data_IF_947247429569
#
_entry.id   IF_947247429569
#
_cell.length_a   1.000
_cell.length_b   1.000
_cell.length_c   1.000
_cell.angle_alpha   90.00
_cell.angle_beta   90.00
_cell.angle_gamma   90.00
#
_symmetry.space_group_name_H-M   'P 1'
#
loop_
_entity.id
_entity.type
_entity.pdbx_description
1 polymer ?
#
# COMPACT_ATOMS: atom_id res chain seq x y z
N UNK A 1 -24.64 3.05 -43.80
CA UNK A 1 -25.99 3.83 -43.70
C UNK A 1 -26.00 4.64 -42.81
N UNK A 2 -26.82 5.49 -42.22
CA UNK A 2 -26.32 7.08 -41.56
C UNK A 2 -26.80 6.84 -40.39
N UNK A 3 -26.56 7.88 -39.48
CA UNK A 3 -25.98 8.48 -38.11
C UNK A 3 -27.85 7.96 -37.50
N UNK A 4 -27.83 7.78 -35.97
CA UNK A 4 -29.21 8.00 -35.11
C UNK A 4 -28.32 8.92 -34.02
N UNK A 5 -28.32 10.26 -34.05
CA UNK A 5 -28.19 11.13 -32.95
C UNK A 5 -29.24 10.98 -31.65
N UNK A 6 -28.72 10.74 -30.67
CA UNK A 6 -30.08 11.41 -29.68
C UNK A 6 -29.55 12.61 -28.71
N UNK A 7 -31.16 13.17 -28.56
CA UNK A 7 -31.42 14.27 -27.91
C UNK A 7 -31.05 14.83 -26.99
N UNK A 8 -31.26 15.78 -26.52
CA UNK A 8 -31.12 16.77 -25.69
C UNK A 8 -32.53 16.90 -25.18
N UNK A 9 -33.25 16.98 -24.48
CA UNK A 9 -34.11 17.95 -24.03
C UNK A 9 -33.67 18.19 -22.77
N UNK A 10 -33.86 19.63 -22.49
CA UNK A 10 -34.20 21.18 -21.23
C UNK A 10 -35.53 21.36 -21.12
N UNK A 11 -35.86 20.67 -19.96
CA UNK A 11 -36.82 21.46 -19.50
C UNK A 11 -36.64 22.73 -18.27
N UNK A 12 -36.81 24.05 -18.10
CA UNK A 12 -37.14 24.65 -16.86
C UNK A 12 -38.35 24.80 -16.57
N UNK A 13 -38.75 25.03 -15.34
CA UNK A 13 -39.82 25.76 -15.16
C UNK A 13 -40.09 26.07 -13.14
N UNK A 14 -39.40 26.78 -13.09
CA UNK A 14 -39.60 27.57 -11.25
C UNK A 14 -41.05 28.04 -11.29
N UNK A 15 -41.78 27.81 -10.16
CA UNK A 15 -41.97 29.09 -9.16
C UNK A 15 -41.67 29.15 -8.19
N UNK A 16 -41.64 30.12 -7.48
CA UNK A 16 -41.27 30.58 -6.36
C UNK A 16 -42.57 30.52 -4.94
N UNK A 17 -42.41 30.62 -4.04
CA UNK A 17 -42.49 31.48 -2.69
C UNK A 17 -42.74 30.71 -1.60
N UNK A 18 -41.76 31.70 -0.81
CA UNK A 18 -41.73 31.74 0.89
C UNK A 18 -42.88 30.64 2.01
N UNK A 19 -42.17 30.96 2.80
CA UNK A 19 -41.92 30.84 4.34
C UNK A 19 -42.51 29.81 5.30
N UNK A 20 -42.01 29.87 6.48
CA UNK A 20 -43.05 28.81 7.93
C UNK A 20 -42.33 27.99 8.52
N UNK A 21 -42.01 28.08 9.81
CA UNK A 21 -41.64 27.14 10.40
C UNK A 21 -42.85 26.12 10.88
N UNK A 22 -42.19 25.09 11.84
CA UNK A 22 -43.33 24.73 12.79
C UNK A 22 -43.46 22.70 12.75
N UNK A 23 -42.19 22.06 13.59
CA UNK A 23 -42.77 21.88 15.09
C UNK A 23 -43.22 20.14 15.01
N UNK A 24 -43.00 19.68 15.42
CA UNK A 24 -43.94 18.43 16.17
C UNK A 24 -45.10 17.40 15.37
N UNK A 25 -44.73 15.89 15.99
CA UNK A 25 -45.96 15.10 16.25
C UNK A 25 -45.19 13.69 16.11
N UNK A 26 -44.58 12.69 17.09
CA UNK A 26 -45.53 12.22 18.16
C UNK A 26 -46.43 10.90 18.04
N UNK A 27 -46.11 9.79 18.63
CA UNK A 27 -46.80 8.25 18.85
C UNK A 27 -46.87 7.31 17.54
N UNK A 28 -46.28 6.01 17.84
CA UNK A 28 -47.29 5.12 19.04
C UNK A 28 -46.25 5.09 19.92
N UNK A 29 -47.18 4.23 21.47
CA UNK A 29 -46.88 4.06 22.33
C UNK A 29 -47.63 2.63 22.32
N UNK A 30 -47.54 1.93 22.84
CA UNK A 30 -48.28 0.08 23.37
C UNK A 30 -47.84 0.07 24.40
N UNK A 31 -48.32 0.32 25.93
CA UNK A 31 -48.39 -0.49 27.35
C UNK A 31 -48.76 -1.59 27.46
N UNK A 32 -47.99 -2.67 28.32
CA UNK A 32 -47.95 -3.57 28.84
C UNK A 32 -47.29 -3.71 29.98
N UNK A 33 -48.30 -3.68 31.55
CA UNK A 33 -47.93 -4.78 32.56
C UNK A 33 -46.56 -4.91 33.15
N UNK A 34 -46.42 -4.70 34.63
CA UNK A 34 -45.92 -4.67 35.99
C UNK A 34 -45.73 -6.16 36.62
N UNK A 35 -44.67 -6.38 37.20
CA UNK A 35 -44.11 -6.98 38.11
C UNK A 35 -43.00 -7.89 37.61
N UNK A 36 -42.33 -8.14 38.69
CA UNK A 36 -41.99 -7.13 40.29
C UNK A 36 -40.30 -6.85 40.09
N UNK A 37 -39.85 -5.77 41.01
CA UNK A 37 -38.19 -5.44 40.99
C UNK A 37 -36.95 -6.55 41.54
N UNK A 38 -36.67 -6.29 40.26
CA UNK A 38 -34.95 -6.98 40.39
C UNK A 38 -33.99 -5.66 40.82
N UNK A 39 -33.02 -6.39 41.18
CA UNK A 39 -31.98 -5.00 41.67
C UNK A 39 -31.41 -4.53 40.96
N UNK A 40 -31.57 -2.88 40.35
CA UNK A 40 -30.95 -2.54 39.61
C UNK A 40 -29.03 -3.08 39.42
N UNK A 41 -28.55 -3.96 38.90
CA UNK A 41 -26.93 -3.48 38.73
C UNK A 41 -26.72 -2.42 37.99
N UNK A 42 -26.24 -1.94 39.09
CA UNK A 42 -25.68 -0.24 38.72
C UNK A 42 -24.23 -0.80 38.17
N UNK A 43 -24.58 -0.62 36.55
CA UNK A 43 -23.22 -0.41 36.04
C UNK A 43 -22.09 0.52 35.96
N UNK A 44 -21.46 -0.03 37.43
CA UNK A 44 -20.22 1.31 37.73
C UNK A 44 -19.33 1.00 36.58
N UNK A 45 -19.12 1.55 35.66
CA UNK A 45 -18.49 2.27 34.81
C UNK A 45 -17.96 2.88 35.67
N UNK A 46 -17.05 2.74 36.60
CA UNK A 46 -15.72 2.67 37.44
C UNK A 46 -15.04 3.85 35.97
N UNK A 47 -15.65 4.65 35.71
CA UNK A 47 -14.64 6.30 34.86
C UNK A 47 -12.97 5.96 36.13
N UNK A 48 -12.11 5.43 35.06
CA UNK A 48 -10.81 5.50 35.81
C UNK A 48 -10.53 7.38 36.08
N UNK A 49 -9.94 7.63 36.75
CA UNK A 49 -10.01 8.99 37.07
C UNK A 49 -9.34 9.18 36.19
N UNK A 50 -9.39 10.24 35.33
CA UNK A 50 -8.31 10.85 34.60
C UNK A 50 -7.18 11.29 35.27
N UNK A 51 -5.95 10.57 34.60
CA UNK A 51 -4.79 11.00 35.32
C UNK A 51 -4.46 11.96 35.00
N UNK A 52 -4.58 13.43 35.42
CA UNK A 52 -3.62 14.55 35.07
C UNK A 52 -2.51 14.31 34.11
N UNK A 53 -2.42 15.00 33.29
CA UNK A 53 -1.99 15.02 31.87
C UNK A 53 -0.28 15.04 31.66
N UNK A 54 0.24 15.16 32.72
CA UNK A 54 1.76 15.32 33.02
C UNK A 54 2.64 14.33 34.04
N UNK A 55 1.97 13.04 34.18
CA UNK A 55 2.69 12.19 35.24
C UNK A 55 4.18 11.88 34.03
N UNK A 56 4.69 11.84 32.86
CA UNK A 56 6.26 12.04 32.33
C UNK A 56 6.84 12.99 32.34
N UNK A 57 6.12 14.00 33.34
CA UNK A 57 7.48 14.95 33.69
C UNK A 57 7.26 15.49 34.99
N UNK A 58 6.70 14.35 35.78
CA UNK A 58 6.82 14.30 37.44
C UNK A 58 7.82 14.22 37.58
N UNK A 59 8.71 15.09 38.38
CA UNK A 59 9.85 14.73 38.63
C UNK A 59 10.52 14.52 40.08
N UNK A 60 11.03 13.80 40.58
CA UNK A 60 10.87 13.37 42.63
C UNK A 60 11.76 14.61 42.83
N UNK A 61 11.67 14.89 43.95
CA UNK A 61 11.99 15.78 45.33
C UNK A 61 14.05 15.42 44.76
N UNK A 62 14.40 14.58 44.73
CA UNK A 62 15.84 14.78 44.55
C UNK A 62 16.87 15.06 43.02
N UNK A 63 15.25 14.73 41.79
CA UNK A 63 15.84 14.82 40.71
C UNK A 63 16.13 16.42 40.47
N UNK A 64 14.97 16.99 40.97
CA UNK A 64 14.47 18.56 40.77
C UNK A 64 16.29 19.12 41.62
N UNK A 65 16.23 18.60 43.04
CA UNK A 65 17.39 19.55 43.78
C UNK A 65 18.74 18.97 43.15
N UNK A 66 19.09 18.28 42.02
CA UNK A 66 20.28 17.90 41.25
C UNK A 66 20.31 18.80 40.36
N UNK A 67 19.51 19.43 39.34
CA UNK A 67 19.04 20.15 38.75
C UNK A 67 19.71 20.89 38.54
N UNK A 68 20.98 20.98 37.73
CA UNK A 68 22.31 22.33 37.56
C UNK A 68 20.99 23.54 36.83
N UNK A 69 20.25 23.40 36.72
CA UNK A 69 19.44 24.83 34.90
C UNK A 69 18.60 25.26 36.55
N UNK A 70 18.46 24.94 37.84
CA UNK A 70 17.65 25.93 39.01
C UNK A 70 18.75 26.75 39.49
N UNK A 71 19.98 26.97 39.39
CA UNK A 71 20.97 27.33 39.69
C UNK A 71 21.23 28.73 38.47
N UNK A 72 20.57 28.41 37.43
CA UNK A 72 20.70 29.48 36.54
C UNK A 72 19.81 30.97 36.70
N UNK A 73 20.03 32.03 36.61
CA UNK A 73 20.09 33.06 36.98
C UNK A 73 18.48 33.44 36.39
N UNK A 74 17.50 32.76 35.49
CA UNK A 74 16.72 32.96 35.08
C UNK A 74 15.56 32.10 36.17
N UNK A 75 15.82 30.88 36.10
CA UNK A 75 15.12 30.29 36.96
C UNK A 75 15.57 29.91 38.99
N UNK A 76 16.69 30.74 39.27
CA UNK A 76 16.78 31.52 40.37
C UNK A 76 15.79 32.70 41.13
N UNK A 77 14.66 33.10 39.59
CA UNK A 77 13.66 33.88 40.29
C UNK A 77 12.37 33.03 40.11
N UNK A 78 11.80 33.63 41.04
CA UNK A 78 10.48 33.48 41.93
C UNK A 78 9.72 32.27 40.64
N UNK A 79 8.52 31.27 40.76
CA UNK A 79 8.64 30.81 39.21
C UNK A 79 7.02 32.04 39.06
N UNK A 80 6.59 32.73 39.81
CA UNK A 80 5.92 33.18 39.02
C UNK A 80 6.36 34.83 38.58
N UNK A 81 7.47 35.45 38.70
CA UNK A 81 7.78 36.30 37.64
C UNK A 81 8.68 35.33 36.35
N UNK A 82 9.05 33.98 36.40
CA UNK A 82 9.23 32.97 35.36
C UNK A 82 7.99 32.81 34.11
N UNK A 83 7.40 32.44 35.07
CA UNK A 83 5.73 32.88 34.70
C UNK A 83 5.25 34.28 33.70
N UNK A 84 5.13 35.08 34.37
CA UNK A 84 5.51 36.32 33.62
C UNK A 84 6.49 36.46 32.70
N UNK A 85 7.49 36.52 32.52
CA UNK A 85 8.48 36.56 31.76
C UNK A 85 8.07 35.81 30.51
N UNK A 86 7.85 34.44 30.84
CA UNK A 86 7.20 33.53 29.43
C UNK A 86 5.96 34.11 28.72
N UNK A 87 4.99 35.04 29.53
CA UNK A 87 3.73 35.18 29.20
C UNK A 87 4.00 36.79 28.07
N UNK A 88 4.84 37.22 28.40
CA UNK A 88 5.54 38.21 27.40
C UNK A 88 6.41 37.94 26.42
N UNK A 89 6.57 36.58 26.49
CA UNK A 89 6.95 35.83 24.89
C UNK A 89 6.76 35.97 23.96
N UNK A 90 6.83 35.81 22.79
CA UNK A 90 6.13 35.28 21.73
C UNK A 90 6.10 33.86 21.59
N UNK A 91 5.05 33.38 21.26
CA UNK A 91 4.50 31.83 21.38
C UNK A 91 5.40 30.97 21.01
N UNK A 92 6.28 31.13 20.03
CA UNK A 92 7.65 30.28 19.38
C UNK A 92 8.67 30.28 20.11
N UNK A 93 9.15 31.50 21.03
CA UNK A 93 10.11 31.97 22.01
C UNK A 93 9.64 31.35 23.10
N UNK A 94 8.58 31.10 23.89
CA UNK A 94 8.00 30.52 24.80
C UNK A 94 8.44 28.73 24.57
N UNK A 95 7.98 28.36 23.87
CA UNK A 95 7.77 26.96 23.41
C UNK A 95 9.49 26.69 23.15
N UNK A 96 10.25 27.74 22.52
CA UNK A 96 11.67 27.66 22.64
C UNK A 96 12.24 27.34 24.13
N UNK A 97 11.85 28.09 24.70
CA UNK A 97 12.43 27.94 26.45
C UNK A 97 11.49 26.80 26.97
N UNK A 98 10.59 26.14 26.67
CA UNK A 98 10.35 25.27 27.39
C UNK A 98 10.79 24.29 27.12
N UNK A 99 11.63 24.41 25.68
CA UNK A 99 12.66 22.75 25.33
C UNK A 99 13.87 22.83 25.96
N UNK A 100 14.24 23.99 26.15
CA UNK A 100 15.69 24.21 26.72
C UNK A 100 15.59 22.78 27.56
N UNK A 101 15.45 22.71 28.55
CA UNK A 101 15.34 22.33 29.74
C UNK A 101 14.44 21.87 30.46
N UNK A 102 14.19 20.79 31.70
CA UNK A 102 13.23 20.29 32.22
C UNK A 102 12.81 21.17 33.41
N UNK A 103 13.55 22.10 33.77
CA UNK A 103 13.04 22.89 35.19
C UNK A 103 12.23 23.97 33.98
N UNK A 104 12.25 24.84 33.13
CA UNK A 104 11.69 25.71 32.26
C UNK A 104 10.49 25.08 32.10
N UNK A 105 10.44 23.31 31.41
CA UNK A 105 9.06 23.27 31.31
C UNK A 105 8.24 23.37 32.08
N UNK A 106 8.91 22.76 33.42
CA UNK A 106 8.41 22.54 35.13
C UNK A 106 7.17 24.05 35.23
N UNK A 107 8.51 24.73 35.58
CA UNK A 107 7.88 26.09 35.53
C UNK A 107 6.89 26.99 34.92
N UNK A 108 6.91 27.04 33.36
CA UNK A 108 6.33 27.68 32.52
C UNK A 108 4.94 26.73 32.10
N UNK A 109 5.09 25.42 32.14
CA UNK A 109 4.07 24.49 31.75
C UNK A 109 4.06 24.54 30.02
N UNK A 110 3.32 23.58 29.75
CA UNK A 110 3.15 23.12 28.36
C UNK A 110 1.86 23.52 27.76
N UNK A 111 0.85 24.36 28.42
CA UNK A 111 -0.22 25.39 27.87
C UNK A 111 -0.01 26.11 26.51
N UNK A 112 1.49 27.07 27.03
CA UNK A 112 2.52 27.08 24.65
C UNK A 112 1.67 26.06 23.92
N UNK A 113 2.07 24.88 24.04
CA UNK A 113 2.42 23.52 23.18
C UNK A 113 0.96 23.56 22.98
N UNK A 114 0.14 23.43 23.47
CA UNK A 114 -1.47 23.34 23.62
C UNK A 114 -2.36 24.41 22.55
N UNK A 115 -1.90 25.92 22.91
CA UNK A 115 -1.84 26.77 21.89
C UNK A 115 -1.62 26.77 20.92
N UNK A 116 -0.33 26.62 20.31
CA UNK A 116 0.73 26.47 19.40
C UNK A 116 0.02 25.21 17.76
N UNK A 117 -0.30 24.37 18.94
CA UNK A 117 -1.03 23.29 18.34
C UNK A 117 -2.52 23.97 17.62
N UNK A 118 -3.27 24.41 18.01
CA UNK A 118 -4.55 24.88 18.05
C UNK A 118 -4.39 26.07 16.72
N UNK A 119 -3.59 27.03 16.63
CA UNK A 119 -3.26 27.71 16.21
C UNK A 119 -2.98 27.39 14.28
N UNK A 120 -3.08 25.90 14.42
CA UNK A 120 -2.44 25.44 13.01
C UNK A 120 -1.10 25.64 12.54
N UNK A 121 -0.18 26.99 13.36
CA UNK A 121 1.30 27.17 12.84
C UNK A 121 2.24 26.04 13.39
N UNK A 122 1.70 25.08 13.89
CA UNK A 122 2.26 23.97 13.63
C UNK A 122 2.73 22.94 12.53
N UNK A 123 1.56 23.10 11.17
CA UNK A 123 1.37 22.39 10.06
C UNK A 123 2.88 23.10 9.39
N UNK A 124 2.67 24.25 9.42
CA UNK A 124 3.70 25.63 8.50
C UNK A 124 4.95 25.57 8.94
N UNK A 125 5.54 25.75 10.51
CA UNK A 125 6.91 25.87 10.44
C UNK A 125 7.32 24.08 10.84
N UNK A 126 6.84 23.07 10.71
CA UNK A 126 7.31 22.09 10.71
C UNK A 126 8.24 21.36 9.34
N UNK A 127 7.82 22.39 8.61
CA UNK A 127 8.25 21.19 7.00
C UNK A 127 9.81 22.56 7.29
N UNK A 128 9.79 23.61 7.64
CA UNK A 128 11.26 24.54 8.33
C UNK A 128 11.85 23.90 9.38
N UNK A 129 11.07 23.30 10.04
CA UNK A 129 11.61 22.17 11.29
C UNK A 129 12.30 21.03 10.88
N UNK A 130 11.77 20.54 9.95
CA UNK A 130 11.81 19.23 9.80
C UNK A 130 13.43 19.08 8.71
N UNK A 131 13.18 20.38 7.98
CA UNK A 131 14.39 20.71 7.15
C UNK A 131 15.44 20.44 7.53
N UNK A 132 15.75 21.97 9.13
CA UNK A 132 16.60 21.96 10.27
C UNK A 132 17.60 20.78 10.99
N UNK A 133 16.28 19.51 10.90
CA UNK A 133 16.84 18.48 11.19
C UNK A 133 17.22 17.27 10.07
N UNK A 134 16.73 17.16 9.11
CA UNK A 134 17.71 16.55 8.10
C UNK A 134 19.29 17.48 7.89
N UNK A 135 19.17 18.38 7.87
CA UNK A 135 20.37 19.04 7.76
C UNK A 135 21.37 18.92 8.65
N UNK A 136 21.09 18.63 10.11
CA UNK A 136 21.81 17.99 11.10
C UNK A 136 22.06 16.39 10.95
N UNK A 137 21.13 15.56 10.02
CA UNK A 137 21.19 14.26 10.05
C UNK A 137 22.12 13.53 9.08
N UNK A 138 22.22 14.41 7.76
CA UNK A 138 22.46 14.91 6.87
C UNK A 138 21.71 13.47 6.05
N UNK A 139 22.52 12.43 5.05
CA UNK A 139 21.83 11.49 4.12
C UNK A 139 21.38 10.57 5.20
N UNK A 140 21.43 10.47 6.42
CA UNK A 140 20.95 9.23 7.12
C UNK A 140 19.30 9.29 7.31
N UNK A 141 18.44 10.62 6.93
CA UNK A 141 17.26 11.28 7.24
C UNK A 141 17.21 11.44 5.70
N UNK A 142 15.70 11.44 5.59
CA UNK A 142 14.41 12.23 5.03
C UNK A 142 13.58 12.24 5.24
N UNK A 143 13.17 13.58 5.35
CA UNK A 143 11.89 14.50 5.62
C UNK A 143 10.67 13.88 4.56
N UNK A 144 9.72 12.78 5.08
CA UNK A 144 8.56 12.66 4.22
C UNK A 144 7.89 13.79 4.43
N UNK A 145 6.95 14.50 2.91
CA UNK A 145 5.93 15.15 3.14
C UNK A 145 4.39 13.94 3.37
N UNK A 146 4.71 13.35 2.89
CA UNK A 146 3.21 12.18 2.94
C UNK A 146 2.75 12.16 4.78
N UNK A 147 3.80 11.25 5.05
CA UNK A 147 3.57 10.79 6.86
C UNK A 147 3.95 11.67 7.36
N UNK A 148 4.33 12.60 7.13
CA UNK A 148 5.16 14.23 8.07
C UNK A 148 5.86 13.79 8.96
N UNK A 149 7.12 12.71 8.40
CA UNK A 149 7.95 12.50 9.55
C UNK A 149 9.07 12.24 8.95
N UNK A 150 10.05 12.13 10.02
CA UNK A 150 11.94 12.02 9.04
C UNK A 150 11.85 10.21 9.17
N UNK A 151 12.43 9.82 8.26
CA UNK A 151 12.64 8.26 7.93
C UNK A 151 13.68 7.92 6.52
N UNK A 152 14.84 6.47 7.16
CA UNK A 152 15.51 6.40 6.55
C UNK A 152 15.24 6.88 4.75
N UNK A 153 16.31 7.13 3.39
CA UNK A 153 16.13 7.44 2.66
C UNK A 153 15.35 6.00 1.80
N UNK A 154 14.49 6.54 0.77
CA UNK A 154 14.07 4.77 0.29
C UNK A 154 15.23 3.78 -0.38
N UNK A 155 14.76 2.84 0.21
CA UNK A 155 15.92 1.87 -0.18
C UNK A 155 15.65 1.29 -1.59
N UNK A 156 16.50 0.42 -2.62
CA UNK A 156 15.72 0.09 -3.59
C UNK A 156 14.91 -1.03 -3.79
N UNK A 157 14.58 -1.28 -4.97
CA UNK A 157 13.51 -2.71 -4.76
C UNK A 157 13.96 -3.89 -3.71
N UNK A 158 14.83 -4.40 -4.28
CA UNK A 158 16.15 -5.48 -3.67
C UNK A 158 16.24 -5.57 -1.86
N UNK A 159 16.51 -4.27 -1.50
CA UNK A 159 17.04 -3.77 -0.03
C UNK A 159 15.46 -3.30 0.42
N UNK A 160 14.24 -2.86 0.32
CA UNK A 160 13.39 -1.92 0.70
C UNK A 160 12.46 -3.18 1.47
N UNK A 161 12.12 -3.04 2.70
CA UNK A 161 11.38 -3.68 4.16
C UNK A 161 10.13 -2.87 4.37
N UNK A 162 8.84 -3.36 4.51
CA UNK A 162 7.70 -2.78 4.68
C UNK A 162 8.29 -2.45 6.48
N UNK A 163 7.69 -1.22 6.87
CA UNK A 163 7.82 -1.03 8.29
C UNK A 163 6.22 -0.47 8.46
N UNK A 164 6.08 -0.69 9.56
CA UNK A 164 4.75 0.27 10.55
C UNK A 164 4.95 1.67 9.76
N UNK A 165 5.80 2.42 9.38
CA UNK A 165 6.36 3.69 9.38
C UNK A 165 5.97 3.96 7.81
N UNK A 166 6.48 2.84 6.83
CA UNK A 166 6.62 3.13 5.35
C UNK A 166 5.03 2.63 4.82
N UNK A 167 4.52 2.24 5.61
CA UNK A 167 3.33 1.42 5.25
C UNK A 167 2.03 2.57 5.23
N UNK A 168 2.24 3.68 6.35
CA UNK A 168 1.85 4.56 6.17
C UNK A 168 2.05 6.02 5.51
N UNK A 169 3.18 5.84 4.55
CA UNK A 169 4.00 6.72 3.90
C UNK A 169 3.35 6.71 2.11
N UNK A 170 2.64 5.46 2.32
CA UNK A 170 2.51 5.34 0.83
C UNK A 170 0.53 4.80 0.35
N UNK A 171 0.16 4.69 1.86
CA UNK A 171 -1.08 4.65 1.93
C UNK A 171 -1.74 3.27 0.90
N UNK A 172 -3.06 3.53 0.77
CA UNK A 172 -3.52 2.15 0.08
C UNK A 172 -2.43 1.80 -0.89
N UNK A 173 -1.77 2.38 -1.54
CA UNK A 173 -1.37 2.22 -3.40
C UNK A 173 0.21 1.33 -3.15
N UNK A 174 0.57 0.83 -1.63
CA UNK A 174 1.78 0.64 -1.05
C UNK A 174 2.95 0.55 -1.87
N UNK A 175 2.70 -0.98 -2.49
CA UNK A 175 3.42 -1.95 -2.71
C UNK A 175 3.19 -3.14 -4.12
N UNK A 176 4.02 -3.37 -4.37
CA UNK A 176 4.17 -5.01 -5.27
C UNK A 176 4.71 -5.48 -4.35
N UNK A 177 3.89 -6.62 -3.16
CA UNK A 177 4.42 -7.34 -1.91
C UNK A 177 4.43 -8.66 -2.07
N UNK A 178 3.77 -9.23 -3.46
CA UNK A 178 3.41 -10.38 -3.86
C UNK A 178 4.58 -11.36 -4.67
N UNK A 179 5.88 -10.53 -4.55
CA UNK A 179 7.34 -11.03 -5.70
C UNK A 179 7.82 -12.35 -3.89
N UNK A 180 8.77 -13.07 -4.18
CA UNK A 180 9.05 -14.25 -3.72
C UNK A 180 10.28 -13.38 -2.45
N UNK A 181 9.60 -13.81 -1.04
CA UNK A 181 10.63 -13.03 -0.18
C UNK A 181 10.81 -14.08 0.42
N UNK A 182 11.81 -14.67 1.91
CA UNK A 182 12.01 -14.82 2.88
C UNK A 182 12.27 -13.35 4.14
N UNK A 183 13.34 -14.59 5.29
CA UNK A 183 13.12 -13.21 6.22
C UNK A 183 13.92 -12.10 6.39
N UNK A 184 14.98 -12.40 4.99
CA UNK A 184 16.23 -11.06 5.26
C UNK A 184 16.27 -10.71 3.95
N UNK A 185 15.82 -11.34 2.86
CA UNK A 185 15.52 -10.87 1.86
C UNK A 185 13.93 -10.76 1.34
N UNK A 186 13.70 -9.60 0.47
CA UNK A 186 12.42 -9.40 -0.36
C UNK A 186 12.35 -8.25 -1.40
N UNK A 187 12.36 -8.82 -2.51
CA UNK A 187 11.82 -7.66 -3.75
C UNK A 187 10.42 -6.74 -3.96
N UNK A 188 10.63 -5.45 -2.84
CA UNK A 188 9.40 -5.38 -2.78
C UNK A 188 9.57 -3.13 -3.62
N UNK A 189 9.04 -3.34 -5.11
CA UNK A 189 8.40 -2.17 -5.67
C UNK A 189 7.65 -1.19 -5.06
N UNK A 190 8.15 -0.14 -4.58
CA UNK A 190 6.62 1.10 -5.09
C UNK A 190 6.36 1.91 -5.61
N UNK A 191 5.90 3.00 -5.86
CA UNK A 191 5.59 3.74 -7.06
C UNK A 191 6.75 4.92 -7.33
N UNK A 192 7.09 5.38 -6.09
CA UNK A 192 8.07 6.42 -5.97
C UNK A 192 9.36 5.55 -6.91
N UNK A 193 9.52 4.38 -7.10
CA UNK A 193 10.89 3.81 -7.69
C UNK A 193 10.52 3.99 -9.27
N UNK A 194 9.58 3.48 -9.69
CA UNK A 194 8.52 3.74 -10.84
C UNK A 194 9.24 5.16 -11.34
N UNK A 195 8.93 6.21 -10.53
CA UNK A 195 8.75 7.33 -11.03
C UNK A 195 9.83 8.12 -10.84
N UNK A 196 10.95 7.25 -10.38
CA UNK A 196 12.25 7.81 -10.14
C UNK A 196 13.18 7.39 -11.49
N UNK A 197 12.70 5.55 -11.60
CA UNK A 197 13.13 5.42 -12.96
C UNK A 197 12.22 6.20 -14.39
N UNK A 198 11.59 6.55 -14.25
CA UNK A 198 11.03 7.54 -15.69
C UNK A 198 11.62 8.69 -15.70
N UNK A 199 11.79 9.29 -14.71
CA UNK A 199 12.85 10.46 -14.65
C UNK A 199 13.90 10.69 -15.44
N UNK A 200 14.79 9.42 -14.27
CA UNK A 200 15.95 9.05 -14.69
C UNK A 200 16.13 8.80 -16.15
N UNK A 201 14.97 8.15 -16.96
CA UNK A 201 14.10 7.74 -18.29
C UNK A 201 13.85 8.50 -19.47
N UNK A 202 13.56 9.76 -18.81
CA UNK A 202 13.12 10.41 -19.72
C UNK A 202 12.77 10.74 -21.30
N UNK A 203 14.53 10.81 -21.17
CA UNK A 203 14.74 11.00 -22.67
C UNK A 203 14.62 9.57 -24.06
N UNK A 204 14.23 8.31 -22.89
CA UNK A 204 13.72 7.29 -23.93
C UNK A 204 12.06 7.56 -24.09
N UNK A 205 11.09 7.89 -23.77
CA UNK A 205 10.19 7.93 -23.43
C UNK A 205 9.26 8.44 -24.79
N UNK A 206 9.45 8.55 -25.90
CA UNK A 206 8.98 8.66 -26.98
C UNK A 206 8.60 7.08 -27.68
N UNK A 207 7.95 7.45 -28.70
CA UNK A 207 7.16 5.81 -29.44
C UNK A 207 8.36 5.82 -30.18
N UNK A 208 8.93 4.56 -30.63
CA UNK A 208 9.76 3.45 -30.99
C UNK A 208 11.41 4.12 -30.47
N UNK A 209 11.60 4.25 -28.99
CA UNK A 209 12.99 4.29 -28.71
C UNK A 209 12.62 3.43 -27.68
N UNK A 210 13.91 3.17 -27.57
CA UNK A 210 14.60 1.81 -26.43
C UNK A 210 15.64 2.31 -25.69
N UNK A 211 15.09 2.28 -24.26
CA UNK A 211 16.46 2.44 -23.30
C UNK A 211 17.38 1.34 -22.97
N UNK A 212 18.25 2.10 -22.04
CA UNK A 212 19.41 1.17 -21.14
C UNK A 212 18.49 0.61 -20.41
N UNK A 213 19.55 -0.70 -19.44
CA UNK A 213 18.91 -0.91 -18.20
C UNK A 213 18.81 -0.55 -17.20
N UNK A 214 17.95 -0.23 -16.53
CA UNK A 214 17.80 0.77 -15.07
C UNK A 214 18.00 0.22 -14.09
N UNK A 215 19.23 0.45 -13.53
CA UNK A 215 19.87 -0.12 -12.36
C UNK A 215 18.89 -0.15 -11.12
N UNK A 216 18.06 1.06 -10.58
CA UNK A 216 17.33 1.12 -9.66
C UNK A 216 16.09 -0.19 -9.79
N UNK A 217 16.05 -0.38 -10.80
CA UNK A 217 15.14 -1.78 -11.18
C UNK A 217 15.58 -3.14 -10.78
N UNK A 218 16.91 -2.69 -11.13
CA UNK A 218 17.87 -4.22 -10.74
C UNK A 218 17.42 -5.05 -9.56
N UNK A 219 17.73 -5.99 -9.90
CA UNK A 219 17.83 -7.33 -8.42
C UNK A 219 18.16 -8.45 -8.73
N UNK A 220 18.64 -9.53 -7.95
CA UNK A 220 18.44 -10.94 -8.14
C UNK A 220 18.02 -11.02 -7.01
N UNK A 221 17.48 -12.33 -6.63
CA UNK A 221 17.54 -13.23 -5.35
C UNK A 221 17.23 -14.54 -6.06
N UNK A 222 17.25 -15.47 -4.29
CA UNK A 222 16.59 -17.18 -4.92
C UNK A 222 16.69 -17.34 -3.66
N UNK A 223 15.84 -18.04 -3.34
CA UNK A 223 14.94 -18.37 -2.08
C UNK A 223 14.63 -20.00 -2.40
N UNK A 224 15.32 -20.49 -1.24
CA UNK A 224 14.94 -22.01 -1.38
C UNK A 224 13.24 -22.64 0.20
N UNK A 225 12.40 -23.09 -1.01
CA UNK A 225 11.02 -23.57 -0.61
C UNK A 225 11.06 -24.70 -0.66
N UNK A 226 10.54 -25.43 0.59
CA UNK A 226 10.25 -27.13 0.27
C UNK A 226 11.78 -27.97 -0.42
N UNK A 227 11.20 -28.30 -1.50
CA UNK A 227 11.91 -29.02 -2.18
C UNK A 227 12.32 -28.41 -3.62
N UNK A 228 11.96 -27.04 -3.69
CA UNK A 228 12.49 -26.38 -4.80
C UNK A 228 13.12 -24.82 -4.44
N UNK A 229 14.10 -24.85 -5.51
CA UNK A 229 15.28 -23.61 -5.28
C UNK A 229 13.88 -22.31 -6.14
N UNK A 230 13.86 -21.40 -5.72
CA UNK A 230 12.93 -20.23 -6.32
C UNK A 230 14.09 -18.74 -6.49
N UNK A 231 14.35 -18.65 -7.94
CA UNK A 231 15.30 -17.60 -7.94
C UNK A 231 13.82 -16.96 -9.16
N UNK A 232 14.65 -15.61 -8.86
CA UNK A 232 14.13 -14.85 -9.23
C UNK A 232 14.98 -13.13 -9.37
N UNK A 233 14.86 -12.86 -11.12
CA UNK A 233 15.92 -11.75 -11.61
C UNK A 233 15.07 -10.74 -11.65
N UNK A 234 15.22 -9.21 -11.56
CA UNK A 234 14.34 -8.26 -11.50
C UNK A 234 14.97 -7.27 -12.88
N UNK A 235 14.57 -6.31 -13.86
CA UNK A 235 15.27 -5.75 -14.76
C UNK A 235 14.26 -4.85 -14.98
N UNK A 236 14.28 -3.39 -15.57
CA UNK A 236 13.73 -3.13 -15.85
C UNK A 236 14.38 -1.36 -17.44
N UNK A 237 13.96 -1.82 -17.91
CA UNK A 237 13.69 -0.30 -19.03
C UNK A 237 12.94 -0.16 -19.63
N UNK A 238 13.26 1.13 -21.02
CA UNK A 238 12.24 1.76 -21.56
C UNK A 238 12.40 0.75 -23.01
N UNK A 239 10.79 0.29 -23.33
CA UNK A 239 10.75 -0.63 -24.65
C UNK A 239 9.51 0.15 -25.36
N UNK A 240 9.68 0.83 -26.60
CA UNK A 240 8.56 1.33 -27.35
C UNK A 240 8.15 2.93 -26.80
N UNK A 241 9.37 3.22 -25.54
CA UNK A 241 8.90 4.69 -24.44
C UNK A 241 8.59 4.50 -23.70
N UNK A 242 7.98 2.72 -23.58
CA UNK A 242 6.84 2.53 -22.07
C UNK A 242 8.15 2.26 -21.34
N UNK A 243 8.05 2.39 -19.40
CA UNK A 243 8.98 1.98 -18.86
C UNK A 243 8.21 0.44 -19.05
N UNK A 244 8.63 -0.57 -19.09
CA UNK A 244 8.80 -2.36 -18.66
C UNK A 244 9.47 -2.37 -17.47
N UNK A 245 9.18 -3.20 -16.73
CA UNK A 245 9.80 -4.21 -15.35
C UNK A 245 9.70 -5.44 -16.07
N UNK A 246 10.95 -6.53 -16.17
CA UNK A 246 10.51 -7.80 -16.27
C UNK A 246 10.87 -8.49 -14.83
N UNK A 247 10.18 -9.81 -15.07
CA UNK A 247 10.71 -10.78 -13.82
C UNK A 247 10.75 -11.83 -14.31
N UNK A 248 12.36 -12.25 -14.17
CA UNK A 248 12.40 -13.97 -14.31
C UNK A 248 12.18 -14.59 -13.23
N UNK A 249 11.48 -15.29 -12.92
CA UNK A 249 11.15 -15.95 -11.67
C UNK A 249 11.85 -17.91 -12.72
N UNK A 250 12.59 -18.23 -11.97
CA UNK A 250 13.65 -19.86 -11.76
C UNK A 250 13.05 -20.73 -11.14
N UNK A 251 12.65 -21.64 -11.42
CA UNK A 251 12.45 -23.14 -10.57
C UNK A 251 12.98 -24.01 -11.24
N UNK A 252 13.93 -24.31 -9.36
CA UNK A 252 14.56 -25.58 -9.94
C UNK A 252 14.41 -26.75 -8.84
N UNK A 253 14.21 -28.27 -9.41
CA UNK A 253 14.49 -28.82 -7.67
C UNK A 253 15.65 -29.34 -7.13
N UNK A 254 15.29 -29.56 -5.70
CA UNK A 254 16.85 -29.84 -5.06
C UNK A 254 17.18 -31.17 -5.20
N UNK A 255 18.21 -30.96 -5.76
CA UNK A 255 18.35 -32.67 -5.83
C UNK A 255 17.92 -33.08 -7.68
N UNK A 256 18.51 -34.24 -7.63
CA UNK A 256 18.01 -35.12 -8.85
C UNK A 256 16.78 -35.43 -9.33
N UNK A 257 15.78 -34.94 -8.95
CA UNK A 257 14.10 -35.50 -8.73
C UNK A 257 13.66 -34.49 -9.83
N UNK A 258 12.91 -35.01 -10.95
CA UNK A 258 12.14 -34.30 -11.47
C UNK A 258 10.85 -33.15 -11.07
N UNK A 259 10.81 -31.88 -11.87
CA UNK A 259 10.06 -31.24 -11.16
C UNK A 259 8.53 -31.35 -11.28
N UNK A 260 7.84 -31.24 -10.36
CA UNK A 260 6.17 -31.83 -10.61
C UNK A 260 5.34 -31.00 -10.29
N UNK A 261 4.17 -30.90 -11.04
CA UNK A 261 3.36 -29.60 -11.22
C UNK A 261 3.16 -29.58 -9.70
N UNK A 262 2.85 -30.34 -9.38
CA UNK A 262 1.82 -30.52 -7.70
C UNK A 262 2.87 -29.69 -6.83
N UNK A 263 4.05 -29.81 -6.64
CA UNK A 263 5.28 -28.93 -5.85
C UNK A 263 5.09 -27.92 -6.38
N UNK A 264 5.29 -27.34 -7.67
CA UNK A 264 5.37 -25.90 -8.18
C UNK A 264 3.75 -25.04 -7.91
N UNK A 265 3.16 -25.83 -7.83
CA UNK A 265 1.43 -25.25 -7.60
C UNK A 265 1.76 -25.45 -6.56
N UNK A 266 1.84 -25.29 -5.79
CA UNK A 266 1.88 -25.36 -4.18
C UNK A 266 2.49 -24.15 -3.52
N UNK A 267 3.15 -23.66 -4.58
CA UNK A 267 4.20 -22.30 -3.92
C UNK A 267 3.05 -21.34 -4.28
N UNK A 268 3.10 -19.90 -3.60
CA UNK A 268 2.19 -19.28 -4.08
C UNK A 268 2.53 -17.99 -4.79
N UNK A 269 2.99 -18.33 -5.79
CA UNK A 269 3.75 -17.49 -6.99
C UNK A 269 2.50 -16.87 -7.86
N UNK A 270 2.72 -15.49 -7.95
CA UNK A 270 2.08 -14.27 -8.44
C UNK A 270 3.09 -13.55 -9.25
N UNK A 271 2.58 -13.08 -10.48
CA UNK A 271 2.80 -12.55 -11.54
C UNK A 271 2.10 -11.11 -11.54
N UNK A 272 0.96 -10.75 -11.16
CA UNK A 272 0.38 -9.69 -10.92
C UNK A 272 -0.75 -9.98 -9.84
N UNK A 273 -1.87 -9.49 -9.32
CA UNK A 273 -2.69 -9.52 -8.52
C UNK A 273 -3.91 -10.44 -8.61
N UNK A 274 -3.92 -10.38 -10.46
CA UNK A 274 -5.21 -11.97 -11.17
C UNK A 274 -4.39 -12.68 -11.95
N UNK A 275 -3.57 -13.05 -11.58
CA UNK A 275 -2.53 -14.21 -12.05
C UNK A 275 -1.58 -14.92 -11.08
N UNK A 276 -1.88 -16.05 -10.54
CA UNK A 276 -1.57 -16.15 -9.41
C UNK A 276 -1.80 -18.12 -9.10
N UNK A 277 -0.94 -18.56 -8.68
CA UNK A 277 -1.58 -20.18 -8.32
C UNK A 277 -1.66 -20.54 -7.04
N UNK A 278 -2.31 -19.49 -6.21
CA UNK A 278 -3.19 -19.85 -4.90
C UNK A 278 -4.87 -20.52 -5.65
N UNK A 279 -5.03 -20.99 -4.50
CA UNK A 279 -6.22 -21.72 -4.57
C UNK A 279 -7.06 -21.63 -2.90
N UNK A 280 -6.77 -20.33 -2.76
CA UNK A 280 -7.09 -19.86 -1.44
C UNK A 280 -8.71 -19.19 -1.85
N UNK A 281 -9.62 -19.64 -0.85
CA UNK A 281 -10.71 -18.94 -0.50
C UNK A 281 -10.85 -17.60 -0.12
N UNK A 282 -11.01 -16.32 -0.39
CA UNK A 282 -11.24 -15.88 -0.25
C UNK A 282 -12.50 -14.92 1.05
N UNK A 283 -11.65 -14.57 2.39
CA UNK A 283 -11.98 -13.99 3.38
C UNK A 283 -13.43 -13.24 2.66
N UNK A 284 -14.66 -13.93 3.41
CA UNK A 284 -15.77 -13.01 3.26
C UNK A 284 -16.23 -11.65 3.43
N UNK A 285 -16.53 -10.92 2.61
CA UNK A 285 -16.44 -9.10 2.87
C UNK A 285 -18.19 -9.66 2.79
N UNK A 286 -18.57 -8.68 3.49
CA UNK A 286 -20.46 -7.96 3.29
C UNK A 286 -20.40 -7.86 2.13
N UNK A 287 -19.69 -7.00 1.21
CA UNK A 287 -20.05 -7.12 -0.37
C UNK A 287 -20.36 -8.26 -1.26
N UNK A 288 -19.31 -9.44 -1.01
CA UNK A 288 -19.36 -10.54 -1.15
C UNK A 288 -20.88 -11.31 -1.39
N UNK A 289 -21.91 -11.53 -1.99
CA UNK A 289 -23.41 -12.28 -1.81
C UNK A 289 -23.48 -13.03 -2.59
N UNK A 290 -23.19 -14.33 -1.97
CA UNK A 290 -23.59 -15.42 -2.71
C UNK A 290 -23.39 -16.82 -3.26
N UNK A 291 -21.66 -16.26 -3.68
CA UNK A 291 -21.03 -17.52 -4.38
C UNK A 291 -19.46 -17.29 -4.06
N UNK A 292 -18.74 -18.07 -4.17
CA UNK A 292 -17.83 -18.48 -3.60
C UNK A 292 -16.85 -17.96 -4.74
N UNK A 293 -15.85 -16.93 -4.79
CA UNK A 293 -15.31 -16.28 -5.97
C UNK A 293 -13.95 -17.39 -6.23
N UNK A 294 -13.92 -18.41 -7.12
CA UNK A 294 -12.21 -18.56 -7.00
C UNK A 294 -11.86 -17.96 -8.23
N UNK A 295 -10.14 -18.24 -8.13
CA UNK A 295 -9.35 -17.88 -8.83
C UNK A 295 -9.28 -17.93 -10.38
N UNK A 296 -8.93 -17.39 -11.44
CA UNK A 296 -8.83 -17.83 -12.39
C UNK A 296 -8.01 -19.24 -13.10
N UNK A 297 -7.95 -19.59 -13.66
CA UNK A 297 -7.26 -21.11 -14.08
C UNK A 297 -6.05 -20.47 -15.28
N UNK A 298 -5.97 -19.39 -15.99
CA UNK A 298 -4.94 -19.04 -16.73
C UNK A 298 -4.02 -19.25 -16.95
N UNK A 299 -3.24 -18.95 -15.64
CA UNK A 299 -1.75 -18.74 -15.26
C UNK A 299 -1.41 -20.03 -15.08
N UNK A 300 -1.90 -21.30 -14.40
CA UNK A 300 -1.78 -22.41 -14.14
C UNK A 300 -2.06 -23.26 -14.95
N UNK A 301 -3.02 -23.03 -16.16
CA UNK A 301 -2.75 -23.50 -17.33
C UNK A 301 -1.55 -23.06 -18.05
N UNK A 302 -1.40 -22.17 -17.99
CA UNK A 302 0.25 -21.82 -19.02
C UNK A 302 1.38 -22.70 -18.39
N UNK A 303 1.69 -22.94 -16.78
CA UNK A 303 2.34 -23.64 -16.25
C UNK A 303 2.53 -25.28 -17.08
N UNK A 304 1.29 -25.73 -16.72
CA UNK A 304 0.79 -27.28 -17.22
C UNK A 304 0.76 -27.06 -18.68
N UNK A 305 1.36 -26.28 -19.54
CA UNK A 305 1.02 -26.39 -20.62
C UNK A 305 2.60 -27.00 -21.32
N UNK A 306 3.86 -26.21 -20.23
CA UNK A 306 4.80 -26.90 -20.65
C UNK A 306 5.66 -27.84 -20.10
N UNK A 307 4.90 -28.48 -19.36
CA UNK A 307 5.44 -29.56 -17.99
C UNK A 307 5.01 -30.69 -18.94
N UNK A 308 5.70 -31.54 -19.20
CA UNK A 308 5.41 -33.02 -19.39
C UNK A 308 4.06 -33.69 -19.03
N UNK A 309 3.74 -34.33 -19.50
CA UNK A 309 2.90 -34.96 -19.33
C UNK A 309 2.70 -36.23 -17.92
N UNK A 310 3.93 -37.11 -17.78
CA UNK A 310 4.30 -37.67 -16.56
C UNK A 310 3.91 -36.23 -14.98
N UNK A 311 4.85 -35.15 -15.36
CA UNK A 311 4.56 -34.19 -14.65
C UNK A 311 3.35 -33.67 -13.81
N UNK A 312 2.75 -33.63 -14.95
CA UNK A 312 1.24 -32.84 -14.39
C UNK A 312 0.38 -33.91 -13.31
N UNK A 313 0.82 -34.76 -12.77
CA UNK A 313 -0.04 -35.79 -11.90
C UNK A 313 -0.42 -34.19 -10.12
N UNK A 314 -1.43 -35.12 -10.13
CA UNK A 314 -1.35 -34.29 -8.81
C UNK A 314 -2.08 -33.05 -8.85
N UNK A 315 -2.61 -32.49 -9.80
CA UNK A 315 -2.75 -31.16 -9.81
C UNK A 315 -4.90 -31.00 -9.95
N UNK A 316 -5.40 -30.45 -9.08
CA UNK A 316 -6.47 -30.08 -8.87
C UNK A 316 -6.90 -28.75 -9.59
N UNK A 317 -7.75 -29.02 -10.85
CA UNK A 317 -8.06 -28.01 -11.37
C UNK A 317 -9.32 -27.41 -11.58
N UNK A 318 -10.17 -28.29 -10.14
CA UNK A 318 -11.34 -27.78 -10.09
C UNK A 318 -11.76 -26.90 -8.86
N UNK A 319 -10.21 -26.39 -8.50
CA UNK A 319 -10.26 -25.21 -7.57
C UNK A 319 -10.38 -23.95 -8.00
N UNK A 320 -10.09 -24.16 -9.16
CA UNK A 320 -10.24 -22.37 -10.16
C UNK A 320 -11.66 -22.44 -10.54
N UNK A 321 -11.86 -21.21 -11.25
CA UNK A 321 -13.28 -21.08 -11.78
C UNK A 321 -13.12 -21.32 -13.59
N UNK A 322 -14.13 -21.61 -14.17
CA UNK A 322 -14.37 -21.77 -15.34
C UNK A 322 -13.55 -20.84 -15.95
N UNK A 323 -12.90 -20.65 -16.97
CA UNK A 323 -12.18 -20.12 -17.92
C UNK A 323 -13.16 -18.75 -18.74
N UNK A 324 -12.91 -17.67 -18.96
CA UNK A 324 -13.69 -16.81 -19.49
C UNK A 324 -13.07 -17.00 -21.12
N UNK A 325 -14.51 -16.60 -22.26
CA UNK A 325 -14.29 -16.53 -23.54
C UNK A 325 -13.00 -16.44 -24.06
N UNK A 326 -12.71 -15.25 -24.01
CA UNK A 326 -11.10 -14.74 -23.82
C UNK A 326 -9.70 -15.00 -23.29
N UNK A 327 -10.32 -16.11 -22.54
CA UNK A 327 -9.32 -17.10 -21.34
C UNK A 327 -9.01 -18.08 -22.75
N UNK A 328 -10.15 -19.07 -22.70
CA UNK A 328 -10.30 -19.97 -24.09
C UNK A 328 -9.48 -19.66 -24.98
N UNK A 329 -9.73 -18.61 -25.50
CA UNK A 329 -9.03 -18.11 -27.13
C UNK A 329 -7.87 -18.11 -27.01
N UNK A 330 -6.94 -17.67 -25.77
CA UNK A 330 -5.50 -18.06 -25.01
C UNK A 330 -5.31 -18.92 -24.90
N UNK A 331 -5.60 -20.12 -24.34
CA UNK A 331 -5.38 -21.16 -24.36
C UNK A 331 -5.39 -22.19 -25.13
N UNK A 332 -6.29 -22.29 -26.24
CA UNK A 332 -6.40 -22.77 -27.39
C UNK A 332 -5.33 -22.39 -28.45
N UNK A 333 -5.37 -21.20 -28.72
CA UNK A 333 -4.00 -20.35 -29.13
C UNK A 333 -2.92 -21.03 -28.65
N UNK A 334 -2.36 -21.36 -27.65
CA UNK A 334 -1.16 -21.80 -27.45
C UNK A 334 -0.97 -23.22 -27.89
N UNK A 335 -2.50 -24.59 -27.58
CA UNK A 335 -2.72 -25.63 -28.20
C UNK A 335 -2.51 -25.51 -29.35
N UNK A 336 -2.36 -24.72 -30.33
CA UNK A 336 -2.09 -24.66 -31.94
C UNK A 336 -0.64 -24.36 -32.37
N UNK A 337 0.09 -24.19 -31.47
CA UNK A 337 1.32 -24.05 -31.42
C UNK A 337 2.09 -22.90 -31.40
N UNK A 338 1.45 -21.94 -31.66
CA UNK A 338 1.63 -20.33 -31.24
C UNK A 338 2.70 -20.25 -30.29
N UNK A 339 3.60 -19.48 -30.26
CA UNK A 339 4.77 -19.05 -28.98
C UNK A 339 3.89 -18.14 -28.37
N UNK A 340 3.07 -18.35 -27.81
CA UNK A 340 2.31 -16.68 -27.38
C UNK A 340 2.50 -16.23 -25.88
N UNK A 341 2.91 -15.00 -26.38
CA UNK A 341 2.51 -14.41 -24.49
C UNK A 341 0.71 -14.57 -23.94
N UNK A 342 1.64 -15.15 -22.91
CA UNK A 342 -0.38 -14.91 -22.28
C UNK A 342 -0.09 -13.40 -21.50
N UNK A 343 -1.19 -13.13 -21.52
CA UNK A 343 -2.36 -11.80 -21.21
C UNK A 343 -2.89 -11.24 -19.96
N UNK A 344 -2.54 -10.98 -19.30
CA UNK A 344 -3.67 -10.42 -18.06
C UNK A 344 -5.12 -9.51 -18.76
N UNK A 345 -6.13 -9.28 -18.42
CA UNK A 345 -7.12 -9.01 -18.74
C UNK A 345 -7.36 -7.84 -18.16
N UNK A 346 -6.77 -7.68 -16.89
CA UNK A 346 -6.73 -6.80 -15.77
C UNK A 346 -5.81 -6.18 -15.04
N UNK A 347 -4.85 -5.88 -16.19
CA UNK A 347 -3.79 -5.27 -15.88
C UNK A 347 -2.35 -5.26 -16.73
N UNK A 348 -1.65 -4.47 -17.03
CA UNK A 348 -0.73 -4.76 -18.15
C UNK A 348 0.62 -5.37 -17.72
N UNK A 349 0.22 -6.87 -17.83
CA UNK A 349 0.91 -7.52 -17.67
C UNK A 349 1.14 -8.87 -18.76
N UNK A 350 2.13 -9.14 -19.43
CA UNK A 350 2.39 -10.20 -20.08
C UNK A 350 3.10 -10.95 -19.57
N UNK A 351 3.33 -12.14 -20.06
CA UNK A 351 3.93 -13.45 -19.43
C UNK A 351 4.02 -14.53 -20.25
N UNK A 352 5.76 -15.21 -19.92
CA UNK A 352 5.93 -16.62 -20.99
C UNK A 352 6.24 -17.64 -19.71
N UNK A 353 5.53 -18.64 -20.23
CA UNK A 353 6.27 -19.92 -19.13
C UNK A 353 6.93 -20.89 -20.41
N UNK A 354 8.54 -21.50 -19.87
CA UNK A 354 9.07 -22.26 -20.27
C UNK A 354 9.82 -23.17 -19.76
N UNK A 355 9.44 -24.68 -19.96
CA UNK A 355 10.28 -25.63 -19.69
C UNK A 355 11.62 -25.96 -20.16
N UNK A 356 12.89 -26.43 -19.60
CA UNK A 356 13.83 -26.66 -20.00
C UNK A 356 14.35 -27.83 -19.13
N UNK A 357 14.59 -29.43 -19.84
CA UNK A 357 15.07 -29.85 -18.83
C UNK A 357 14.85 -30.38 -17.33
N UNK A 358 15.25 -29.75 -16.66
CA UNK A 358 15.08 -29.80 -15.14
C UNK A 358 14.41 -28.21 -14.30
N UNK A 359 14.84 -27.42 -15.39
CA UNK A 359 14.73 -25.89 -14.73
C UNK A 359 13.04 -25.44 -15.68
N UNK A 360 12.46 -24.51 -14.54
CA UNK A 360 11.22 -23.84 -15.56
C UNK A 360 11.34 -22.39 -14.99
N UNK A 361 10.98 -22.13 -16.12
CA UNK A 361 11.11 -20.43 -16.34
C UNK A 361 9.45 -19.76 -16.47
N UNK A 362 9.49 -18.81 -15.78
CA UNK A 362 8.25 -17.85 -15.83
C UNK A 362 8.94 -16.30 -16.37
N UNK A 363 9.04 -15.80 -17.06
CA UNK A 363 9.11 -14.38 -17.80
C UNK A 363 7.45 -13.82 -17.55
N UNK A 364 7.46 -12.63 -16.64
CA UNK A 364 6.50 -11.62 -16.59
C UNK A 364 7.03 -9.88 -17.02
N UNK A 365 6.44 -9.55 -18.27
CA UNK A 365 6.46 -8.21 -18.04
C UNK A 365 5.18 -7.28 -17.98
N UNK A 366 6.10 -6.06 -16.74
CA UNK A 366 4.83 -5.18 -16.78
C UNK A 366 5.11 -4.03 -17.20
N UNK A 367 4.08 -3.34 -17.93
CA UNK A 367 4.26 -1.85 -18.42
C UNK A 367 3.66 -0.90 -17.58
N UNK A 368 4.40 0.13 -16.96
CA UNK A 368 4.05 1.52 -16.58
C UNK A 368 3.87 2.83 -17.26
N UNK A 369 3.59 2.57 -18.71
CA UNK A 369 3.12 3.22 -19.56
C UNK A 369 4.32 4.19 -19.94
N UNK A 370 4.29 5.56 -20.85
CA UNK A 370 5.13 6.71 -21.18
C UNK A 370 5.58 7.50 -19.79
N UNK A 371 4.52 7.89 -19.53
CA UNK A 371 4.40 9.27 -18.61
C UNK A 371 3.82 8.83 -17.12
N UNK A 372 4.17 9.68 -15.98
CA UNK A 372 3.81 9.52 -14.98
C UNK A 372 1.86 9.33 -14.76
N UNK A 373 1.29 9.82 -15.52
CA UNK A 373 -0.25 9.60 -15.44
C UNK A 373 -0.75 8.27 -16.07
N UNK A 374 -0.24 7.71 -16.52
CA UNK A 374 -0.60 6.28 -17.15
C UNK A 374 0.58 5.54 -15.97
N UNK A 375 1.64 5.72 -15.36
CA UNK A 375 2.32 5.21 -14.52
C UNK A 375 1.20 4.98 -13.50
N UNK A 376 0.68 5.87 -12.82
CA UNK A 376 -0.10 5.97 -12.34
C UNK A 376 -1.00 5.56 -11.80
N UNK A 377 -1.98 5.54 -13.06
CA UNK A 377 -2.94 4.47 -13.50
C UNK A 377 -2.91 3.27 -13.29
N UNK A 378 -1.86 2.67 -14.14
CA UNK A 378 -1.40 1.44 -14.27
C UNK A 378 -1.33 0.81 -13.03
N UNK A 379 -0.17 1.36 -12.40
CA UNK A 379 -0.12 1.09 -10.49
C UNK A 379 -1.02 0.73 -10.00
N UNK A 380 -2.09 1.09 -9.72
CA UNK A 380 -3.55 0.83 -9.12
C UNK A 380 -3.79 -0.59 -10.00
N UNK A 381 -3.52 -0.79 -10.57
CA UNK A 381 -3.91 -2.19 -11.90
C UNK A 381 -3.17 -3.51 -11.11
N UNK A 382 -1.83 -2.98 -10.90
CA UNK A 382 -0.86 -4.24 -10.45
C UNK A 382 -0.75 -4.20 -8.87
N UNK A 383 -0.70 -3.03 -7.72
CA UNK A 383 -1.05 -3.51 -6.57
C UNK A 383 -2.06 -3.97 -6.15
N UNK A 384 -1.72 -5.01 -5.48
CA UNK A 384 -2.82 -5.94 -4.82
C UNK A 384 -3.54 -5.08 -3.51
N UNK A 385 -4.68 -5.06 -3.45
CA UNK A 385 -5.38 -4.36 -2.12
C UNK A 385 -6.72 -5.54 -2.13
N UNK A 386 -6.45 -5.53 -0.93
CA UNK A 386 -7.58 -6.31 -0.07
C UNK A 386 -8.11 -5.81 1.23
N UNK A 387 -9.18 -5.97 1.87
CA UNK A 387 -9.81 -5.05 3.20
C UNK A 387 -11.42 -5.39 3.05
N UNK A 388 -11.75 -5.85 4.36
CA UNK A 388 -12.89 -6.34 5.06
C UNK A 388 -13.91 -5.29 4.76
N UNK A 389 -13.30 -3.73 4.46
CA UNK A 389 -14.37 -2.67 4.36
C UNK A 389 -14.24 -1.96 2.90
N UNK A 390 -13.08 -2.35 2.17
CA UNK A 390 -13.18 -2.16 0.37
C UNK A 390 -14.08 -2.20 -0.42
N UNK A 391 -14.56 -1.14 -0.63
CA UNK A 391 -16.00 -1.91 -1.81
C UNK A 391 -15.25 -2.34 -3.28
N UNK A 392 -16.04 -2.83 -3.74
CA UNK A 392 -15.79 -3.40 -5.21
C UNK A 392 -15.08 -2.63 -6.12
N UNK A 393 -15.35 -1.41 -5.94
CA UNK A 393 -14.11 -0.48 -7.12
C UNK A 393 -12.95 -0.34 -6.76
N UNK A 394 -12.72 -0.59 -5.31
CA UNK A 394 -11.31 -0.13 -4.78
C UNK A 394 -10.51 -1.56 -4.84
N UNK A 395 -10.81 -2.92 -4.43
CA UNK A 395 -10.59 -4.25 -4.43
C UNK A 395 -9.68 -4.61 -5.54
N UNK A 396 -8.27 -5.10 -5.45
CA UNK A 396 -7.69 -5.68 -6.96
C UNK A 396 -6.85 -6.78 -6.12
N UNK A 397 -7.79 -7.96 -6.41
CA UNK A 397 -7.07 -9.16 -5.81
C UNK A 397 -7.25 -10.35 -6.72
N UNK A 398 -6.85 -11.76 -6.50
CA UNK A 398 -6.92 -12.65 -7.53
C UNK A 398 -8.24 -13.15 -7.32
N UNK A 399 -9.04 -12.89 -6.73
CA UNK A 399 -10.60 -12.87 -7.01
C UNK A 399 -11.56 -11.97 -8.07
N UNK A 400 -11.27 -10.90 -7.23
CA UNK A 400 -12.13 -9.37 -7.85
C UNK A 400 -10.73 -8.40 -8.68
N UNK A 401 -11.41 -8.49 -9.78
CA UNK A 401 -10.60 -7.05 -10.97
C UNK A 401 -11.74 -7.16 -11.52
N UNK A 402 -11.80 -5.59 -12.12
CA UNK A 402 -12.64 -4.95 -13.06
C UNK A 402 -11.97 -5.23 -14.46
N UNK A 403 -13.00 -6.00 -15.49
CA UNK A 403 -12.81 -5.97 -16.34
C UNK A 403 -12.14 -4.57 -16.94
N UNK A 404 -11.09 -4.66 -18.02
CA UNK A 404 -10.72 -3.35 -18.55
C UNK A 404 -9.90 -3.87 -19.86
N UNK A 405 -10.17 -2.54 -20.41
CA UNK A 405 -9.00 -2.85 -21.81
C UNK A 405 -7.89 -1.98 -21.31
N UNK A 406 -7.24 -3.29 -21.39
CA UNK A 406 -5.35 -2.76 -21.13
C UNK A 406 -4.67 -2.82 -22.54
N UNK A 407 -3.45 -1.94 -22.51
CA UNK A 407 -3.16 -1.19 -23.48
C UNK A 407 -2.10 -2.84 -24.16
N UNK A 408 -2.19 -3.00 -25.50
CA UNK A 408 -0.90 -3.43 -25.86
C UNK A 408 0.09 -2.96 -25.44
N UNK A 409 1.81 -3.86 -25.28
CA UNK A 409 2.74 -2.78 -24.91
C UNK A 409 3.77 -4.09 -25.67
N UNK A 410 4.72 -3.62 -26.23
CA UNK A 410 6.11 -4.27 -26.76
C UNK A 410 6.81 -5.21 -25.22
N UNK A 411 7.20 -6.50 -25.11
CA UNK A 411 7.70 -6.72 -23.96
C UNK A 411 9.67 -6.69 -24.24
N UNK A 412 10.29 -6.41 -24.87
CA UNK A 412 11.84 -6.56 -25.42
C UNK A 412 12.14 -5.54 -26.69
#
# INVERSE_FOLDING_TARGET
MPKAARRITRNGAQPDRSAEKVQRSMRNRTQQKSAPVAPAKTNRNRRLPQKPALESLARSQSELEADPNRQSRLFSLPRELVRDIANRLPLASTISLTLTCKEAADVVGTQSWAQYKKLKQWSDDRQAFSALLVQDWGHILEFCVRCNALHPPLQPPRSHRETKLTKCCFGQNAMIDYLPKDESHCYNLVFTHIFDAMKTSESFASKNSFGPEIDLLAGEFTIAKRSIIWGLASSGRRVDGNLVVKHVHTFQSMGNKALVAKDLLSLPIRLCPHQSTTTDIPERSMQMRGSIELNGPLFTHAILSVLPAAARTGVDVSAFKKPTPLEREQMDAVRAGDKAYWRCRSCPTKYLVEHASDKLTITSWHSFGRDAYHAWKYWKWLVRREGKLLGFDKRNDEWWSPSRTVPDFTCE
#
